data_IF_941966407703
#
_entry.id   IF_941966407703
#
_cell.length_a   1.000
_cell.length_b   1.000
_cell.length_c   1.000
_cell.angle_alpha   90.00
_cell.angle_beta   90.00
_cell.angle_gamma   90.00
#
_symmetry.space_group_name_H-M   'P 1'
#
loop_
_entity.id
_entity.type
_entity.pdbx_description
1 polymer ?
#
# COMPACT_ATOMS: atom_id res chain seq x y z
N UNK A 1 0.98 -10.71 13.05
CA UNK A 1 -0.11 -11.38 13.42
C UNK A 1 -0.82 -11.82 12.05
N UNK A 2 -1.80 -12.87 12.07
CA UNK A 2 -1.79 -13.48 11.05
C UNK A 2 -3.20 -13.90 11.01
N UNK A 3 -4.26 -13.57 10.18
CA UNK A 3 -4.98 -13.74 9.43
C UNK A 3 -5.65 -14.85 8.92
N UNK A 4 -5.98 -16.24 9.21
CA UNK A 4 -6.34 -17.68 8.69
C UNK A 4 -7.82 -17.91 8.85
N UNK A 5 -8.19 -18.55 7.79
CA UNK A 5 -9.63 -19.65 7.64
C UNK A 5 -10.13 -19.51 6.38
N UNK A 6 -11.05 -20.16 5.81
CA UNK A 6 -11.57 -20.18 4.63
C UNK A 6 -12.41 -19.12 3.50
N UNK A 7 -11.89 -19.25 2.24
CA UNK A 7 -12.18 -18.28 1.74
C UNK A 7 -13.38 -17.81 1.79
N UNK A 8 -13.89 -16.57 1.95
CA UNK A 8 -15.58 -15.94 2.23
C UNK A 8 -15.50 -15.57 4.12
N UNK A 9 -14.49 -16.04 4.19
CA UNK A 9 -14.50 -15.60 6.17
C UNK A 9 -14.43 -14.35 6.73
N UNK A 10 -14.22 -13.57 5.75
CA UNK A 10 -14.18 -12.38 5.76
C UNK A 10 -12.67 -11.52 5.95
N UNK A 11 -11.66 -12.25 5.85
CA UNK A 11 -10.05 -11.81 6.19
C UNK A 11 -10.05 -10.41 4.98
N UNK A 12 -10.28 -10.47 3.86
CA UNK A 12 -10.04 -9.14 3.21
C UNK A 12 -11.11 -8.15 3.78
N UNK A 13 -12.27 -8.24 4.38
CA UNK A 13 -13.33 -7.63 4.38
C UNK A 13 -12.90 -6.87 6.15
N UNK A 14 -12.10 -7.47 7.38
CA UNK A 14 -10.85 -7.08 7.98
C UNK A 14 -10.12 -5.74 7.65
N UNK A 15 -9.33 -6.33 6.30
CA UNK A 15 -8.44 -5.04 6.13
C UNK A 15 -9.02 -4.03 5.66
N UNK A 16 -10.39 -3.97 4.54
CA UNK A 16 -11.03 -3.02 4.53
C UNK A 16 -11.99 -2.16 5.59
N UNK A 17 -11.79 -2.54 6.70
CA UNK A 17 -12.60 -1.60 7.43
C UNK A 17 -11.19 -1.20 8.11
N UNK A 18 -10.31 -1.45 8.09
CA UNK A 18 -9.13 -1.15 8.69
C UNK A 18 -8.49 0.28 7.93
N UNK A 19 -8.42 -0.06 6.50
CA UNK A 19 -8.47 0.97 5.51
C UNK A 19 -9.18 2.26 5.37
N UNK A 20 -10.93 2.27 6.08
CA UNK A 20 -11.75 3.02 6.01
C UNK A 20 -12.27 3.18 4.88
N UNK A 21 -12.14 1.49 4.09
CA UNK A 21 -13.25 1.81 3.25
C UNK A 21 -14.54 1.05 3.58
N UNK A 22 -15.17 0.68 4.42
CA UNK A 22 -16.34 0.87 5.29
C UNK A 22 -16.06 1.21 7.00
N UNK A 23 -17.37 1.37 7.40
CA UNK A 23 -17.04 1.75 8.76
C UNK A 23 -18.06 0.55 9.68
N UNK A 24 -17.46 -0.39 11.01
CA UNK A 24 -18.00 -1.69 11.36
C UNK A 24 -20.13 -0.75 11.48
N UNK A 25 -20.49 -1.79 11.30
CA UNK A 25 -22.05 -1.65 11.54
C UNK A 25 -22.39 -1.60 13.32
N UNK A 26 -21.63 -2.17 13.82
CA UNK A 26 -21.96 -2.51 15.50
C UNK A 26 -20.42 -2.23 16.27
N UNK A 27 -20.52 -1.83 16.80
CA UNK A 27 -19.40 -1.89 18.01
C UNK A 27 -18.18 -0.50 17.67
N UNK A 28 -17.30 -1.08 17.72
CA UNK A 28 -16.01 -0.36 17.96
C UNK A 28 -14.56 -0.51 17.05
N UNK A 29 -14.15 0.10 16.64
CA UNK A 29 -12.51 -0.75 15.71
C UNK A 29 -11.76 0.97 16.26
N UNK A 30 -10.67 0.15 17.39
CA UNK A 30 -9.56 1.34 18.07
C UNK A 30 -8.53 1.38 17.29
N UNK A 31 -8.15 2.23 16.92
CA UNK A 31 -6.61 2.67 16.86
C UNK A 31 -6.13 3.58 18.06
N UNK A 32 -4.83 2.79 18.88
CA UNK A 32 -4.27 3.39 19.56
C UNK A 32 -5.76 3.79 21.13
N UNK A 33 -6.41 3.08 21.27
CA UNK A 33 -7.27 3.75 21.66
C UNK A 33 -8.78 4.44 21.43
N UNK A 34 -8.42 5.10 20.30
CA UNK A 34 -9.49 6.44 19.78
C UNK A 34 -10.06 5.68 18.50
N UNK A 35 -11.49 5.55 18.83
CA UNK A 35 -12.16 5.40 17.41
C UNK A 35 -11.54 5.58 16.06
N UNK A 36 -11.48 4.33 15.25
CA UNK A 36 -10.66 5.12 14.22
C UNK A 36 -11.58 6.01 13.19
N UNK A 37 -13.04 6.13 13.08
CA UNK A 37 -13.87 7.08 12.79
C UNK A 37 -13.46 8.61 13.26
N UNK A 38 -13.31 8.99 14.38
CA UNK A 38 -12.88 10.35 15.34
C UNK A 38 -11.75 10.54 14.20
N UNK A 39 -10.30 9.82 13.60
CA UNK A 39 -9.45 10.07 13.01
C UNK A 39 -9.43 10.52 11.94
N UNK A 40 -8.64 11.34 10.97
CA UNK A 40 -8.46 11.81 9.74
C UNK A 40 -8.58 10.75 9.22
N UNK A 41 -8.64 10.11 7.40
CA UNK A 41 -9.17 9.63 7.15
C UNK A 41 -7.31 9.40 5.71
N UNK A 42 -7.19 10.85 5.84
CA UNK A 42 -5.99 10.92 4.90
C UNK A 42 -4.97 10.54 6.03
N UNK A 43 -4.84 10.76 7.67
CA UNK A 43 -3.66 10.33 8.06
C UNK A 43 -4.05 8.99 8.73
N UNK A 44 -5.10 8.69 8.94
CA UNK A 44 -5.19 6.78 9.00
C UNK A 44 -3.97 6.01 7.86
N UNK A 45 -5.08 6.57 6.40
CA UNK A 45 -4.00 5.94 5.36
C UNK A 45 -2.74 5.73 5.47
N UNK A 46 -1.85 7.28 5.78
CA UNK A 46 -0.59 7.61 5.93
C UNK A 46 0.11 6.04 6.57
N UNK A 47 -0.55 6.15 7.27
CA UNK A 47 -0.10 5.25 8.41
C UNK A 47 0.25 3.36 8.06
N UNK A 48 -1.00 2.92 7.01
CA UNK A 48 -0.83 1.57 6.47
C UNK A 48 -0.35 1.53 5.32
N UNK A 49 0.32 0.33 4.66
CA UNK A 49 0.48 -0.03 3.59
C UNK A 49 0.13 -1.31 3.02
N UNK A 50 -0.80 -1.44 2.25
CA UNK A 50 -1.59 -2.27 1.51
C UNK A 50 -0.82 -3.11 0.51
N UNK A 51 -0.51 -4.06 0.16
CA UNK A 51 -0.11 -5.15 -0.51
C UNK A 51 -0.93 -6.47 -1.48
N UNK A 52 -1.51 -5.70 -2.40
CA UNK A 52 -2.66 -6.83 -2.69
C UNK A 52 -2.21 -7.84 -3.60
N UNK A 53 -3.32 -8.68 -3.32
CA UNK A 53 -2.55 -10.37 -4.52
C UNK A 53 -2.80 -9.97 -5.87
N UNK A 54 -3.76 -9.09 -6.31
CA UNK A 54 -3.55 -8.24 -7.36
C UNK A 54 -3.21 -7.02 -7.43
N UNK A 55 -1.37 -6.48 -7.65
CA UNK A 55 -1.20 -5.51 -8.02
C UNK A 55 -1.54 -4.69 -8.79
N UNK A 56 -1.94 -3.33 -8.26
CA UNK A 56 -2.26 -2.72 -9.59
C UNK A 56 -0.82 -1.90 -9.90
N UNK A 57 -0.97 -1.85 -11.33
CA UNK A 57 0.36 -0.44 -11.75
C UNK A 57 -0.06 0.02 -12.78
N UNK A 58 0.58 1.77 -12.84
CA UNK A 58 -0.34 2.74 -13.42
C UNK A 58 0.51 2.47 -14.79
N UNK A 59 -0.04 3.32 -16.37
CA UNK A 59 0.88 3.40 -17.14
C UNK A 59 1.77 4.99 -16.60
N UNK A 60 2.69 4.49 -15.72
CA UNK A 60 3.47 5.50 -15.40
C UNK A 60 5.37 4.83 -15.60
N UNK A 61 6.43 5.33 -15.38
CA UNK A 61 7.27 4.36 -15.19
C UNK A 61 7.63 4.04 -13.95
N UNK A 62 8.47 2.89 -13.94
CA UNK A 62 8.82 2.20 -12.55
C UNK A 62 9.01 2.94 -11.06
N UNK A 63 9.82 4.15 -11.55
CA UNK A 63 9.98 4.72 -10.58
C UNK A 63 9.10 5.87 -10.46
N UNK A 64 8.00 6.14 -11.03
CA UNK A 64 7.04 7.07 -10.17
C UNK A 64 5.72 5.84 -10.39
N UNK A 65 5.79 4.66 -10.56
CA UNK A 65 4.70 3.46 -9.41
C UNK A 65 5.38 3.26 -8.33
N UNK A 66 6.99 3.15 -7.92
CA UNK A 66 7.45 3.18 -6.75
C UNK A 66 7.16 4.27 -5.82
N UNK A 67 7.17 5.71 -6.40
CA UNK A 67 6.95 6.91 -5.41
C UNK A 67 5.47 7.34 -5.40
N UNK A 68 4.72 6.17 -6.09
CA UNK A 68 3.23 6.75 -6.85
C UNK A 68 2.47 7.33 -5.06
N UNK A 69 1.83 8.42 -4.87
CA UNK A 69 1.05 8.71 -4.05
C UNK A 69 2.06 9.69 -2.61
N UNK A 70 3.50 9.70 -3.20
CA UNK A 70 3.93 10.85 -2.37
C UNK A 70 4.79 11.91 -3.57
N UNK A 71 5.22 13.03 -2.78
CA UNK A 71 5.36 14.22 -3.73
C UNK A 71 6.96 14.64 -3.44
N UNK A 72 7.45 14.41 -4.35
CA UNK A 72 9.45 15.01 -4.67
C UNK A 72 10.20 14.30 -4.13
N UNK A 73 9.74 12.72 -3.80
CA UNK A 73 10.75 11.41 -3.70
C UNK A 73 12.17 11.66 -4.50
N UNK A 74 13.31 12.21 -3.48
CA UNK A 74 14.28 11.66 -4.62
C UNK A 74 14.64 10.19 -4.96
N UNK A 75 15.56 10.27 -6.30
CA UNK A 75 15.39 9.17 -6.77
C UNK A 75 16.67 8.27 -5.93
N UNK A 76 17.21 8.82 -5.53
CA UNK A 76 18.20 7.93 -4.70
C UNK A 76 16.81 7.02 -3.31
N UNK A 77 16.05 7.42 -2.64
CA UNK A 77 15.21 6.79 -2.12
C UNK A 77 14.43 5.60 -2.96
N UNK A 78 14.28 5.81 -4.28
CA UNK A 78 12.97 5.15 -5.05
C UNK A 78 14.45 3.52 -5.14
N UNK A 79 15.45 4.27 -5.39
CA UNK A 79 16.38 3.18 -5.61
C UNK A 79 16.52 2.25 -4.31
N UNK A 80 16.63 3.22 -2.94
CA UNK A 80 16.80 2.19 -1.58
C UNK A 80 15.62 1.27 -1.84
N UNK A 81 14.84 1.88 -1.69
CA UNK A 81 13.29 1.06 -2.00
C UNK A 81 13.22 0.07 -2.73
N UNK A 82 13.83 -0.10 -4.17
CA UNK A 82 13.74 -1.15 -5.14
C UNK A 82 14.74 -2.02 -4.48
N UNK A 83 15.91 -1.67 -3.97
CA UNK A 83 16.89 -2.35 -3.08
C UNK A 83 16.17 -3.33 -1.92
N UNK A 84 15.32 -2.94 -1.33
CA UNK A 84 15.03 -3.35 -0.22
C UNK A 84 13.82 -4.05 -0.39
N UNK A 85 13.23 -3.97 -1.70
CA UNK A 85 12.42 -4.96 -2.11
C UNK A 85 12.74 -6.27 -2.74
N UNK A 86 13.90 -6.30 -3.60
CA UNK A 86 15.06 -7.07 -3.82
C UNK A 86 14.58 -7.16 -5.25
N UNK A 87 14.36 -5.96 -5.93
CA UNK A 87 13.52 -6.00 -7.32
C UNK A 87 14.77 -5.26 -8.10
N UNK A 88 15.90 -4.22 -7.75
CA UNK A 88 16.44 -3.00 -8.34
C UNK A 88 17.24 -3.98 -9.19
N UNK A 89 17.94 -5.27 -9.41
CA UNK A 89 18.72 -5.88 -10.32
C UNK A 89 17.52 -6.44 -10.88
N UNK A 90 16.55 -6.48 -11.15
CA UNK A 90 15.49 -7.11 -12.40
C UNK A 90 14.85 -5.92 -13.01
N UNK A 91 14.79 -4.56 -12.18
CA UNK A 91 14.71 -3.46 -13.13
C UNK A 91 15.70 -3.06 -13.95
N UNK A 92 17.14 -3.15 -13.48
CA UNK A 92 17.84 -2.78 -14.54
C UNK A 92 17.96 -3.72 -15.55
N UNK A 93 17.54 -4.89 -15.70
CA UNK A 93 17.66 -6.10 -16.18
C UNK A 93 16.36 -5.80 -17.59
N UNK A 94 15.47 -4.70 -17.27
CA UNK A 94 14.44 -4.74 -18.01
C UNK A 94 14.96 -3.85 -19.74
N UNK A 95 14.65 -4.86 -20.77
CA UNK A 95 14.83 -3.64 -21.86
C UNK A 95 14.31 -2.18 -21.74
N UNK A 96 14.72 -0.83 -22.09
CA UNK A 96 14.57 0.52 -21.60
C UNK A 96 13.64 1.29 -22.17
N UNK A 97 12.51 0.16 -22.87
CA UNK A 97 11.64 0.67 -23.25
C UNK A 97 10.53 1.44 -23.17
N UNK A 98 10.47 1.93 -21.56
CA UNK A 98 9.97 3.17 -20.78
C UNK A 98 10.40 3.44 -19.44
N UNK A 99 11.95 3.10 -18.95
CA UNK A 99 12.64 3.77 -17.97
C UNK A 99 12.64 5.46 -17.41
N UNK A 100 12.51 5.85 -18.35
CA UNK A 100 12.93 7.34 -18.54
C UNK A 100 12.04 8.20 -19.49
N UNK A 101 10.89 8.77 -19.22
CA UNK A 101 10.10 10.20 -19.59
C UNK A 101 9.70 10.87 -18.32
#
# INVERSE_FOLDING_TARGET
>A
MICTGASGCGKSTIIQLLERFYDVTSGQLLLDGIDIRQLNIDWVRSHFGLVSQEPILFDLTIAENIAYGLENVPMEDIINAANRANIHQFIEELPQVKQYK
#
